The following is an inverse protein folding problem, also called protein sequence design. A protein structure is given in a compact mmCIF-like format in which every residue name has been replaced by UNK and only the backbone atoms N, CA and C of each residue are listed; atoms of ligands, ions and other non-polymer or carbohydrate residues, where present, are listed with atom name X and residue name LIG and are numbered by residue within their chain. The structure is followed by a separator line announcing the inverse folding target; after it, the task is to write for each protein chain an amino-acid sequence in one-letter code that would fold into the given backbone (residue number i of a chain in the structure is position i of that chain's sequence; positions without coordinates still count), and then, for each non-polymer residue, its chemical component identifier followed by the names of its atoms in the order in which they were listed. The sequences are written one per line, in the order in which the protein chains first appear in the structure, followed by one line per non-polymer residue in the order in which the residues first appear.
data_IF_834270217460
#
_entry.id   IF_834270217460
#
_cell.length_a   1.000
_cell.length_b   1.000
_cell.length_c   1.000
_cell.angle_alpha   90.00
_cell.angle_beta   90.00
_cell.angle_gamma   90.00
#
_symmetry.space_group_name_H-M   'P 1'
#
loop_
_entity.id
_entity.type
_entity.pdbx_description
1 polymer ?
#
# COMPACT_ATOMS: atom_id res chain seq x y z
N UNK A 1 -14.19 8.11 19.83
CA UNK A 1 -12.22 7.83 19.03
C UNK A 1 -12.14 8.05 17.68
N UNK A 2 -11.07 8.94 17.16
CA UNK A 2 -10.76 9.73 16.20
C UNK A 2 -9.48 9.10 15.88
N UNK A 3 -9.57 8.08 14.60
CA UNK A 3 -9.21 7.24 13.74
C UNK A 3 -8.11 8.15 12.06
N UNK A 4 -7.08 8.62 12.20
CA UNK A 4 -6.39 9.21 11.04
C UNK A 4 -5.78 8.30 10.19
N UNK A 5 -6.67 7.96 8.89
CA UNK A 5 -6.18 7.00 8.18
C UNK A 5 -5.43 7.50 6.81
N UNK A 6 -4.93 6.46 5.65
CA UNK A 6 -4.95 7.16 4.30
C UNK A 6 -6.21 6.96 3.35
N UNK A 7 -6.51 7.96 2.78
CA UNK A 7 -7.18 8.18 1.29
C UNK A 7 -7.60 6.75 0.74
N UNK A 8 -6.42 5.89 0.56
CA UNK A 8 -6.39 4.23 0.07
C UNK A 8 -6.89 3.56 0.93
N UNK A 9 -6.48 3.26 2.15
CA UNK A 9 -6.98 2.64 3.03
C UNK A 9 -9.20 2.65 3.24
N UNK A 10 -9.21 3.95 3.21
CA UNK A 10 -10.79 4.20 3.43
C UNK A 10 -11.45 3.62 1.97
N UNK A 11 -10.90 4.26 0.79
CA UNK A 11 -11.12 3.85 -0.67
C UNK A 11 -11.37 1.98 -0.55
N UNK A 12 -10.59 1.37 0.41
CA UNK A 12 -10.84 -0.53 0.14
C UNK A 12 -11.86 -0.56 0.48
N UNK A 13 -12.74 -0.21 1.69
CA UNK A 13 -13.78 -0.71 1.93
C UNK A 13 -13.79 -1.49 3.68
N UNK A 14 -12.25 -1.54 4.05
CA UNK A 14 -11.95 -2.12 5.05
C UNK A 14 -12.66 -1.88 6.25
N UNK A 15 -12.56 -0.26 6.61
CA UNK A 15 -12.58 0.51 7.80
C UNK A 15 -14.24 -0.13 8.12
N UNK A 16 -15.05 0.26 7.08
CA UNK A 16 -16.79 -0.16 7.21
C UNK A 16 -17.07 -1.63 7.86
N UNK A 17 -16.31 -2.69 7.61
CA UNK A 17 -16.54 -3.95 8.07
C UNK A 17 -15.70 -4.31 9.17
N UNK A 18 -14.57 -3.34 10.12
CA UNK A 18 -14.39 -3.55 10.89
C UNK A 18 -14.96 -2.72 11.94
N UNK A 19 -15.54 -1.66 11.62
CA UNK A 19 -15.91 -0.31 12.79
C UNK A 19 -17.67 -0.65 13.24
N UNK A 20 -18.17 -1.25 12.03
CA UNK A 20 -19.63 -1.50 12.17
C UNK A 20 -19.91 -2.53 13.27
N UNK A 21 -19.28 -3.68 13.22
CA UNK A 21 -19.04 -5.15 14.43
C UNK A 21 -18.57 -4.19 15.68
N UNK A 22 -17.39 -3.61 15.65
CA UNK A 22 -16.72 -3.21 16.80
C UNK A 22 -17.77 -2.02 17.49
N UNK A 23 -17.99 -0.92 17.14
CA UNK A 23 -19.05 0.13 17.55
C UNK A 23 -20.72 -0.74 18.21
N UNK A 24 -20.90 -1.93 17.67
CA UNK A 24 -22.33 -3.33 18.22
C UNK A 24 -21.44 -3.69 19.22
N UNK A 25 -20.04 -4.03 19.75
CA UNK A 25 -20.14 -4.20 20.71
C UNK A 25 -19.37 -3.98 21.76
N UNK A 26 -18.98 -2.66 21.71
CA UNK A 26 -18.14 -1.82 22.57
C UNK A 26 -19.24 -0.46 22.59
N UNK A 27 -19.73 0.13 21.64
CA UNK A 27 -20.97 0.60 22.14
C UNK A 27 -20.00 2.57 21.66
N UNK A 28 -18.75 2.20 21.32
CA UNK A 28 -17.84 3.42 21.15
C UNK A 28 -18.00 4.05 19.48
N UNK A 29 -17.77 5.04 19.15
CA UNK A 29 -17.95 5.32 17.43
C UNK A 29 -16.44 5.76 17.50
N UNK A 30 -16.21 5.35 16.40
CA UNK A 30 -15.17 5.91 15.52
C UNK A 30 -15.38 6.97 14.40
N UNK A 31 -14.48 7.77 14.50
CA UNK A 31 -14.61 9.34 13.25
C UNK A 31 -13.14 8.96 12.83
N UNK A 32 -13.23 8.80 11.83
CA UNK A 32 -12.00 8.12 10.44
C UNK A 32 -12.28 9.50 10.02
N UNK A 33 -11.07 9.69 9.83
CA UNK A 33 -10.00 11.13 8.58
C UNK A 33 -9.24 10.38 7.78
N UNK A 34 -9.99 10.58 6.86
CA UNK A 34 -9.09 10.02 5.59
C UNK A 34 -7.90 11.21 4.50
N UNK A 35 -6.49 10.78 4.74
CA UNK A 35 -6.07 11.88 4.36
C UNK A 35 -4.59 11.64 3.49
N UNK A 36 -3.31 11.90 3.60
CA UNK A 36 -2.03 11.40 3.47
C UNK A 36 -1.33 10.91 4.09
N UNK A 37 -0.32 9.84 3.95
CA UNK A 37 0.52 9.02 5.05
C UNK A 37 1.17 10.24 5.98
N UNK A 38 1.55 11.78 5.81
CA UNK A 38 2.38 12.14 6.34
C UNK A 38 1.31 13.04 7.31
N UNK A 39 0.38 13.69 6.45
CA UNK A 39 -0.98 14.35 7.41
C UNK A 39 -1.51 13.29 8.44
N UNK A 40 -1.70 11.83 8.36
CA UNK A 40 -2.13 11.14 8.93
C UNK A 40 -1.39 11.30 10.41
N UNK A 41 -0.14 10.99 10.31
CA UNK A 41 1.03 10.88 11.06
C UNK A 41 1.29 11.89 12.02
N UNK A 42 1.04 13.14 11.45
CA UNK A 42 1.13 14.92 11.84
C UNK A 42 -0.24 14.83 12.70
N UNK A 43 -1.12 14.41 12.28
CA UNK A 43 -2.55 14.67 13.04
C UNK A 43 -2.77 13.46 14.17
N UNK A 44 -1.99 12.61 14.36
CA UNK A 44 -1.26 12.09 15.54
C UNK A 44 -0.53 12.37 16.34
N UNK A 45 0.65 13.41 16.05
CA UNK A 45 1.65 13.53 17.08
C UNK A 45 1.11 14.92 17.44
N UNK A 46 0.01 15.73 16.77
CA UNK A 46 -0.69 17.02 17.78
C UNK A 46 -1.44 16.53 18.72
N UNK A 47 -2.07 15.25 18.80
CA UNK A 47 -3.33 14.95 19.21
C UNK A 47 -4.69 15.14 18.87
N UNK A 48 -4.66 15.13 17.65
CA UNK A 48 -5.86 15.62 16.76
C UNK A 48 -6.26 14.17 16.48
N UNK A 49 -5.74 13.18 16.19
CA UNK A 49 -6.28 11.93 16.72
C UNK A 49 -5.96 10.81 17.85
N UNK A 50 -7.19 9.79 17.97
CA UNK A 50 -6.40 9.28 19.11
C UNK A 50 -5.90 7.81 18.49
N UNK A 51 -5.72 7.57 17.35
CA UNK A 51 -5.10 6.68 16.74
C UNK A 51 -5.07 6.64 15.38
N UNK A 52 -3.77 6.47 15.02
CA UNK A 52 -3.25 6.22 13.59
C UNK A 52 -2.69 5.27 12.77
N UNK A 53 -3.56 4.92 11.27
CA UNK A 53 -3.69 3.59 10.54
C UNK A 53 -3.02 3.77 9.66
N UNK A 54 -2.01 3.81 9.41
CA UNK A 54 -1.27 3.64 7.93
C UNK A 54 -0.94 2.77 7.50
N UNK A 55 -0.01 2.82 5.87
CA UNK A 55 0.74 1.53 5.38
C UNK A 55 2.46 1.98 4.77
N UNK A 56 3.15 2.73 5.55
CA UNK A 56 4.29 3.29 6.08
C UNK A 56 5.28 2.62 6.15
N UNK A 57 5.89 1.48 6.60
CA UNK A 57 6.83 1.23 7.57
C UNK A 57 7.92 1.89 8.13
N UNK A 58 8.90 2.44 7.22
CA UNK A 58 9.99 2.88 7.28
C UNK A 58 9.43 4.57 8.09
N UNK A 59 8.36 4.69 7.93
CA UNK A 59 7.73 6.49 8.91
C UNK A 59 7.19 6.04 9.90
N UNK A 60 6.35 4.55 10.50
CA UNK A 60 5.57 4.01 11.93
C UNK A 60 6.65 3.85 12.32
N UNK A 61 7.72 3.36 12.31
CA UNK A 61 8.94 2.67 12.76
C UNK A 61 10.27 3.81 13.37
N UNK A 62 9.84 5.00 12.53
CA UNK A 62 10.54 6.33 12.95
C UNK A 62 8.99 7.09 14.27
N UNK A 63 8.06 6.92 13.60
CA UNK A 63 6.94 7.95 14.70
C UNK A 63 7.14 7.42 15.72
N UNK A 64 7.05 5.89 16.09
CA UNK A 64 7.42 5.06 17.39
C UNK A 64 8.71 5.27 18.42
N UNK A 65 9.72 5.59 17.17
CA UNK A 65 10.67 5.52 18.25
C UNK A 65 10.88 7.24 18.08
N UNK A 66 10.22 8.15 17.77
CA UNK A 66 10.41 9.50 18.41
C UNK A 66 9.36 9.66 19.39
N UNK A 67 8.70 8.50 20.00
CA UNK A 67 7.55 8.58 20.99
C UNK A 67 6.55 9.50 21.25
N UNK A 68 6.26 9.62 19.61
CA UNK A 68 4.76 10.01 19.16
C UNK A 68 3.72 8.63 19.27
N UNK A 69 4.48 7.44 19.14
CA UNK A 69 3.25 6.44 20.04
C UNK A 69 3.74 5.46 20.89
N UNK A 70 2.58 4.83 21.29
CA UNK A 70 3.09 4.08 22.62
C UNK A 70 3.41 2.34 22.06
N UNK A 71 2.63 2.40 21.26
CA UNK A 71 3.10 0.69 20.06
C UNK A 71 2.85 0.71 19.05
N UNK A 72 2.80 -0.04 18.13
CA UNK A 72 2.55 -0.21 16.81
C UNK A 72 2.54 -1.77 16.72
N UNK A 73 1.30 -1.67 16.09
CA UNK A 73 0.72 -3.30 15.57
C UNK A 73 0.02 -3.73 13.89
N UNK A 74 0.56 -4.61 13.62
CA UNK A 74 0.37 -4.88 11.97
C UNK A 74 -1.02 -5.17 12.05
N UNK A 75 -2.03 -4.52 11.21
CA UNK A 75 -3.84 -4.67 11.09
C UNK A 75 -3.83 -5.65 9.81
N UNK A 76 -3.37 -4.90 8.69
CA UNK A 76 -3.38 -5.38 7.04
C UNK A 76 -2.39 -5.01 6.35
N UNK A 77 -1.94 -6.33 5.26
CA UNK A 77 -1.36 -6.22 4.19
C UNK A 77 -1.71 -6.10 2.71
N UNK A 78 -1.05 -5.42 2.32
CA UNK A 78 -1.62 -6.07 0.85
C UNK A 78 -0.73 -6.89 -0.04
N UNK A 79 -1.28 -7.38 -1.08
CA UNK A 79 -1.04 -8.39 -1.43
C UNK A 79 -1.02 -7.78 -2.95
N UNK A 80 0.30 -8.26 -4.04
CA UNK A 80 0.49 -7.24 -5.43
C UNK A 80 0.44 -8.68 -6.28
N UNK A 81 -0.76 -8.74 -7.44
CA UNK A 81 -0.60 -10.02 -8.30
C UNK A 81 -0.74 -9.18 -9.55
N UNK A 82 0.63 -9.60 -10.38
CA UNK A 82 0.52 -9.96 -11.74
C UNK A 82 -0.39 -10.85 -12.71
N UNK A 83 -1.06 -9.89 -13.77
CA UNK A 83 -1.95 -10.00 -14.30
C UNK A 83 -1.75 -9.69 -15.90
N UNK A 84 -1.85 -11.14 -16.75
CA UNK A 84 -2.05 -10.86 -18.09
C UNK A 84 -3.01 -11.24 -18.92
N UNK A 85 -2.76 -11.72 -19.85
CA UNK A 85 -3.93 -12.50 -21.24
C UNK A 85 -3.65 -14.38 -21.07
N UNK A 86 -4.87 -14.62 -21.08
CA UNK A 86 -4.80 -16.19 -20.36
C UNK A 86 -4.07 -17.09 -21.57
N UNK A 87 -3.85 -16.63 -22.59
CA UNK A 87 -2.63 -16.80 -23.16
C UNK A 87 -0.77 -17.04 -22.90
N UNK A 88 -0.94 -15.96 -22.03
CA UNK A 88 0.77 -16.35 -21.41
C UNK A 88 1.70 -16.09 -22.46
N UNK A 89 1.82 -15.17 -23.64
CA UNK A 89 2.63 -15.34 -24.71
C UNK A 89 3.71 -15.01 -23.76
N UNK A 90 4.60 -14.74 -22.25
CA UNK A 90 5.70 -14.46 -22.24
C UNK A 90 6.13 -15.32 -20.87
N UNK A 91 5.20 -16.58 -20.92
CA UNK A 91 5.68 -18.21 -20.23
C UNK A 91 5.60 -17.54 -18.93
N UNK A 92 5.11 -16.22 -18.44
CA UNK A 92 4.91 -16.27 -17.06
C UNK A 92 4.34 -16.80 -15.54
N UNK A 93 3.39 -17.85 -16.44
CA UNK A 93 3.22 -19.20 -15.74
C UNK A 93 4.39 -20.08 -14.90
N UNK A 94 4.98 -20.23 -15.95
CA UNK A 94 6.32 -20.68 -15.48
C UNK A 94 7.12 -20.45 -14.63
N UNK A 95 7.51 -18.75 -13.92
CA UNK A 95 8.06 -18.44 -13.28
C UNK A 95 8.64 -18.79 -12.10
N UNK A 96 9.60 -18.58 -11.85
CA UNK A 96 9.80 -18.88 -10.31
C UNK A 96 9.65 -18.12 -9.02
N UNK A 97 8.93 -16.75 -9.84
CA UNK A 97 9.35 -15.83 -8.74
C UNK A 97 8.54 -14.44 -9.46
N UNK A 98 8.12 -13.61 -8.89
CA UNK A 98 7.86 -12.07 -9.67
C UNK A 98 9.25 -11.58 -10.07
N UNK A 99 10.36 -11.90 -9.51
CA UNK A 99 12.00 -11.11 -10.68
C UNK A 99 11.79 -12.11 -11.78
N UNK A 100 11.77 -13.59 -11.96
CA UNK A 100 11.71 -13.97 -12.74
C UNK A 100 10.48 -14.11 -14.11
N UNK A 101 9.25 -13.25 -13.70
CA UNK A 101 8.24 -13.12 -14.17
C UNK A 101 8.61 -11.92 -14.72
N UNK A 102 9.01 -10.82 -14.32
CA UNK A 102 9.07 -9.55 -15.22
C UNK A 102 10.49 -9.82 -16.14
N UNK A 103 11.47 -10.65 -15.71
CA UNK A 103 12.19 -10.90 -16.96
C UNK A 103 11.75 -11.41 -18.17
N UNK A 104 11.36 -12.24 -18.09
CA UNK A 104 10.29 -13.14 -19.06
C UNK A 104 8.87 -12.10 -19.85
N UNK A 105 8.76 -11.14 -19.36
CA UNK A 105 8.27 -10.40 -20.19
C UNK A 105 9.15 -9.50 -20.58
N UNK A 106 10.18 -8.84 -19.77
CA UNK A 106 11.22 -8.06 -20.84
C UNK A 106 11.49 -8.95 -21.93
N UNK A 107 11.89 -10.20 -21.99
CA UNK A 107 12.71 -10.66 -22.67
C UNK A 107 11.67 -11.50 -24.10
N UNK A 108 10.44 -11.25 -23.89
CA UNK A 108 9.40 -11.92 -25.14
C UNK A 108 9.65 -10.64 -25.41
N UNK A 109 9.37 -9.12 -25.43
CA UNK A 109 9.10 -8.23 -25.69
C UNK A 109 7.81 -7.66 -25.61
N UNK A 110 7.18 -8.55 -24.79
CA UNK A 110 5.90 -8.36 -23.93
C UNK A 110 5.00 -7.03 -23.03
N UNK A 111 4.26 -6.15 -23.89
CA UNK A 111 3.77 -5.05 -23.25
C UNK A 111 3.77 -5.72 -21.71
N UNK A 112 4.32 -4.27 -21.10
CA UNK A 112 3.89 -3.89 -19.92
C UNK A 112 3.32 -2.89 -19.58
N UNK A 113 1.55 -2.80 -18.86
CA UNK A 113 1.52 -1.46 -18.31
C UNK A 113 2.28 -0.83 -16.43
N UNK A 114 2.59 0.29 -16.38
CA UNK A 114 3.14 0.87 -15.24
C UNK A 114 1.86 1.65 -14.68
N UNK A 115 1.79 1.69 -13.81
CA UNK A 115 1.06 2.88 -13.42
C UNK A 115 1.28 4.14 -13.38
N UNK A 116 2.85 4.54 -13.46
CA UNK A 116 3.54 5.68 -14.05
C UNK A 116 3.23 6.76 -13.15
N UNK A 117 1.60 7.32 -11.92
CA UNK A 117 1.66 8.09 -11.13
C UNK A 117 2.18 8.23 -9.78
N UNK A 118 3.40 8.07 -10.03
CA UNK A 118 4.08 7.87 -8.42
C UNK A 118 3.01 7.39 -6.76
N UNK A 119 2.38 6.93 -7.13
CA UNK A 119 1.03 6.02 -6.43
C UNK A 119 2.02 5.02 -5.34
N UNK A 120 1.74 4.48 -4.14
CA UNK A 120 2.34 3.34 -3.82
C UNK A 120 2.09 2.28 -4.80
N UNK A 121 1.56 1.73 -5.19
CA UNK A 121 1.54 0.94 -6.28
C UNK A 121 2.62 0.69 -7.43
N UNK A 122 2.61 2.51 -7.82
CA UNK A 122 3.89 2.29 -8.56
C UNK A 122 5.03 2.11 -8.41
N UNK A 123 5.62 2.76 -7.23
CA UNK A 123 6.82 2.52 -6.02
C UNK A 123 7.04 1.13 -6.13
N UNK A 124 5.57 0.61 -5.53
CA UNK A 124 6.38 -1.50 -5.38
C UNK A 124 6.53 -1.85 -6.98
N UNK A 125 5.81 -1.16 -7.99
CA UNK A 125 6.53 -1.65 -9.15
C UNK A 125 7.76 -1.42 -9.50
N UNK A 126 8.29 -0.70 -9.45
CA UNK A 126 9.91 0.11 -9.33
C UNK A 126 10.96 -0.41 -8.85
N UNK A 127 10.54 -0.79 -7.24
CA UNK A 127 10.90 -1.58 -6.57
C UNK A 127 11.26 -3.13 -7.21
N UNK A 128 10.14 -3.46 -7.31
CA UNK A 128 9.97 -4.65 -7.96
C UNK A 128 11.25 -5.34 -9.48
N UNK A 129 11.10 -4.15 -10.25
CA UNK A 129 11.92 -3.83 -11.24
C UNK A 129 12.95 -3.80 -11.35
N UNK A 130 13.62 -3.18 -10.09
CA UNK A 130 15.02 -3.08 -9.94
C UNK A 130 15.82 -3.74 -9.22
N UNK A 131 14.54 -4.66 -8.51
CA UNK A 131 14.87 -6.14 -8.11
C UNK A 131 15.60 -7.23 -8.94
N UNK A 132 14.62 -7.03 -9.84
CA UNK A 132 14.82 -7.91 -11.11
C UNK A 132 15.92 -7.38 -12.31
N UNK A 133 16.86 -6.13 -11.79
CA UNK A 133 17.57 -5.86 -13.10
C UNK A 133 17.05 -5.11 -13.63
N UNK A 134 15.65 -4.59 -14.10
CA UNK A 134 15.84 -4.25 -15.12
C UNK A 134 15.49 -2.78 -14.90
N UNK A 135 15.03 -2.36 -15.99
CA UNK A 135 15.05 -0.57 -16.22
C UNK A 135 13.36 -0.42 -15.26
N UNK A 136 13.70 0.66 -14.76
CA UNK A 136 12.11 1.57 -14.06
C UNK A 136 11.23 2.43 -14.97
N UNK A 137 10.11 2.06 -15.06
CA UNK A 137 9.25 2.71 -15.39
C UNK A 137 9.44 4.05 -15.55
N UNK A 138 9.76 5.26 -16.72
CA UNK A 138 9.19 6.25 -16.10
C UNK A 138 8.17 6.86 -16.36
N UNK A 139 7.79 7.49 -15.78
CA UNK A 139 6.30 8.59 -14.80
C UNK A 139 5.38 8.85 -16.06
N UNK A 140 4.78 8.37 -16.36
CA UNK A 140 3.78 8.65 -17.75
C UNK A 140 3.22 9.93 -17.35
N UNK A 141 3.35 11.29 -17.70
CA UNK A 141 3.07 12.55 -17.89
C UNK A 141 1.85 12.35 -19.01
N UNK A 142 0.55 11.73 -18.49
CA UNK A 142 -0.60 11.71 -18.94
C UNK A 142 -1.93 12.31 -18.35
#
# INVERSE_FOLDING_TARGET
MRLATTTSTENSGLLKFLLEPWQAETGIEVQVIPVGTGQALELGKRGDADLVLVHDRAREDAYVADGHATERRDVMWNDFVLLGPAADPAQVKQASGIADALRRIESAGAPFVSRGDKSGTHAREQLLRKQAGLSVAEPSDR
#
